data_IF_956037837452
#
_entry.id   IF_956037837452
#
_cell.length_a   1.000
_cell.length_b   1.000
_cell.length_c   1.000
_cell.angle_alpha   90.00
_cell.angle_beta   90.00
_cell.angle_gamma   90.00
#
_symmetry.space_group_name_H-M   'P 1'
#
loop_
_entity.id
_entity.type
_entity.pdbx_description
1 polymer ?
#
# COMPACT_ATOMS: atom_id res chain seq x y z
N UNK A 1 -5.50 -5.54 -31.90
CA UNK A 1 -4.37 -4.89 -30.96
C UNK A 1 -4.04 -3.14 -30.97
N UNK A 2 -4.25 -2.83 -30.11
CA UNK A 2 -4.07 -1.59 -29.48
C UNK A 2 -2.42 -1.11 -30.20
N UNK A 3 -2.65 -0.13 -30.79
CA UNK A 3 -0.93 0.42 -31.16
C UNK A 3 0.25 0.65 -29.87
N UNK A 4 -0.70 1.29 -28.60
CA UNK A 4 0.03 1.51 -27.40
C UNK A 4 -0.86 0.72 -26.42
N UNK A 5 0.31 0.36 -25.37
CA UNK A 5 -0.25 -0.63 -24.02
C UNK A 5 -0.10 0.42 -23.24
N UNK A 6 -1.06 0.69 -21.56
CA UNK A 6 -0.41 0.87 -20.94
C UNK A 6 -1.13 0.46 -19.52
N UNK A 7 -0.15 0.13 -18.90
CA UNK A 7 0.16 -0.59 -17.45
C UNK A 7 0.04 0.40 -16.03
N UNK A 8 -0.70 0.09 -15.56
CA UNK A 8 -0.54 0.66 -14.13
C UNK A 8 -0.64 -0.35 -13.24
N UNK A 9 1.18 -0.45 -12.44
CA UNK A 9 1.58 -0.59 -11.46
C UNK A 9 2.37 -0.63 -10.58
N UNK A 10 2.24 -1.16 -9.41
CA UNK A 10 3.31 -0.21 -8.26
C UNK A 10 4.41 -1.05 -8.25
N UNK A 11 5.54 0.32 -7.17
CA UNK A 11 7.09 -0.60 -7.22
C UNK A 11 6.84 -1.14 -5.70
N UNK A 12 7.37 -2.53 -6.03
CA UNK A 12 7.37 -2.99 -4.29
C UNK A 12 8.38 -2.07 -3.60
N UNK A 13 9.26 -2.21 -4.18
CA UNK A 13 10.32 -1.19 -3.69
C UNK A 13 9.84 -0.11 -2.64
N UNK A 14 9.13 0.74 -2.98
CA UNK A 14 8.61 1.84 -3.16
C UNK A 14 7.48 1.57 -1.99
N UNK A 15 6.66 0.57 -2.50
CA UNK A 15 5.17 -0.05 -1.41
C UNK A 15 5.66 -0.34 0.25
N UNK A 16 6.90 -1.07 -0.07
CA UNK A 16 7.22 -1.21 1.18
C UNK A 16 7.91 0.20 2.56
N UNK A 17 8.11 0.85 1.76
CA UNK A 17 8.42 2.74 2.34
C UNK A 17 7.14 2.78 2.89
N UNK A 18 6.01 2.64 2.72
CA UNK A 18 4.37 3.37 3.25
C UNK A 18 4.56 2.93 4.67
N UNK A 19 4.44 4.43 5.33
CA UNK A 19 4.18 4.19 6.68
C UNK A 19 3.40 3.01 7.15
N UNK A 20 1.96 2.41 6.73
CA UNK A 20 1.45 1.63 7.40
C UNK A 20 1.91 0.32 7.58
N UNK A 21 3.33 -0.15 7.19
CA UNK A 21 4.28 -1.61 7.40
C UNK A 21 4.44 -0.79 8.62
N UNK A 22 5.45 0.17 9.30
CA UNK A 22 5.67 0.54 10.53
C UNK A 22 4.28 -0.58 11.55
N UNK A 23 2.76 -0.51 11.21
CA UNK A 23 1.77 -0.87 11.93
C UNK A 23 1.18 -2.04 12.13
N UNK A 24 1.56 -2.76 10.75
CA UNK A 24 1.37 -3.73 10.12
C UNK A 24 2.28 -4.99 9.45
N UNK A 25 3.39 -4.79 10.58
CA UNK A 25 5.08 -5.56 10.23
C UNK A 25 4.31 -6.91 9.70
N UNK A 26 3.49 -7.83 9.88
CA UNK A 26 3.01 -8.82 9.50
C UNK A 26 2.58 -8.93 7.91
N UNK A 27 2.61 -7.48 7.32
CA UNK A 27 2.43 -7.75 6.12
C UNK A 27 3.70 -8.15 5.60
N UNK A 28 4.52 -7.80 6.04
CA UNK A 28 5.79 -7.94 5.39
C UNK A 28 6.65 -9.15 4.91
N UNK A 29 5.79 -10.89 5.67
CA UNK A 29 5.75 -11.89 5.61
C UNK A 29 4.89 -12.39 4.34
N UNK A 30 4.18 -11.42 3.60
CA UNK A 30 3.35 -11.89 2.52
C UNK A 30 4.22 -12.11 1.38
N UNK A 31 4.07 -13.26 0.90
CA UNK A 31 4.42 -13.54 -0.42
C UNK A 31 4.13 -12.25 -1.57
N UNK A 32 3.31 -11.92 -1.56
CA UNK A 32 2.65 -11.03 -2.09
C UNK A 32 3.37 -9.36 -2.21
N UNK A 33 3.80 -8.94 -1.27
CA UNK A 33 4.87 -8.17 -0.63
C UNK A 33 6.31 -8.23 -0.97
N UNK A 34 6.81 -9.51 -1.06
CA UNK A 34 7.90 -9.76 -1.33
C UNK A 34 8.79 -10.50 -3.13
N UNK A 35 7.54 -9.95 -3.41
CA UNK A 35 7.61 -11.20 -5.21
C UNK A 35 6.57 -10.24 -6.07
N UNK A 36 6.26 -9.28 -5.31
CA UNK A 36 5.58 -8.56 -6.70
C UNK A 36 6.66 -8.30 -8.08
N UNK A 37 6.02 -8.05 -9.35
CA UNK A 37 6.28 -7.83 -10.56
C UNK A 37 6.75 -6.14 -10.38
N UNK A 38 8.16 -5.83 -10.54
CA UNK A 38 8.42 -4.01 -10.46
C UNK A 38 8.46 -3.97 -12.12
N UNK A 39 8.93 -3.00 -12.14
CA UNK A 39 8.63 -1.86 -13.54
C UNK A 39 10.06 -2.80 -14.63
N UNK A 40 10.96 -3.52 -13.48
CA UNK A 40 11.98 -3.90 -14.51
C UNK A 40 11.78 -5.33 -15.10
N UNK A 41 10.86 -6.23 -14.24
CA UNK A 41 10.09 -7.37 -14.61
C UNK A 41 9.36 -7.32 -16.26
N UNK A 42 8.69 -5.99 -16.27
CA UNK A 42 7.87 -5.73 -16.94
C UNK A 42 8.98 -5.45 -18.57
N UNK A 43 9.90 -5.31 -18.05
CA UNK A 43 11.15 -4.96 -19.28
C UNK A 43 11.65 -5.99 -19.63
N UNK A 44 11.51 -6.99 -19.38
CA UNK A 44 12.18 -8.42 -19.42
C UNK A 44 10.63 -8.73 -20.86
N UNK A 45 9.80 -8.23 -21.05
CA UNK A 45 8.61 -9.28 -21.43
C UNK A 45 8.09 -8.48 -22.52
N UNK A 46 8.26 -6.47 -21.90
CA UNK A 46 7.79 -5.95 -22.81
C UNK A 46 8.47 -4.28 -22.98
N UNK A 47 8.45 -3.76 -24.91
CA UNK A 47 9.35 -2.78 -25.32
C UNK A 47 8.63 -1.65 -23.89
N UNK A 48 9.41 -1.52 -22.82
CA UNK A 48 8.94 -0.51 -22.64
C UNK A 48 9.09 0.83 -22.72
N UNK A 49 8.62 2.20 -23.55
CA UNK A 49 8.99 3.18 -23.91
C UNK A 49 9.28 4.49 -22.93
N UNK A 50 8.47 4.16 -21.59
CA UNK A 50 8.04 5.43 -21.09
C UNK A 50 7.27 4.66 -19.39
N UNK A 51 7.80 5.34 -18.38
CA UNK A 51 7.81 4.79 -17.06
C UNK A 51 7.54 6.89 -16.47
N UNK A 52 6.49 6.69 -15.40
CA UNK A 52 6.29 8.17 -15.01
C UNK A 52 5.30 7.84 -13.95
N UNK A 53 5.82 8.29 -13.09
CA UNK A 53 4.87 8.14 -11.34
C UNK A 53 3.46 8.54 -11.18
N UNK A 54 2.32 7.86 -11.13
CA UNK A 54 1.44 8.37 -10.80
C UNK A 54 0.73 8.66 -9.34
N UNK A 55 0.73 10.31 -9.05
CA UNK A 55 0.20 10.70 -7.83
C UNK A 55 -0.70 10.44 -7.29
N UNK A 56 -0.79 9.73 -5.68
CA UNK A 56 -2.11 9.15 -5.55
C UNK A 56 -2.88 10.16 -4.64
N UNK A 57 -4.24 10.61 -5.37
CA UNK A 57 -4.98 11.93 -5.18
C UNK A 57 -5.02 11.78 -3.23
N UNK A 58 -4.59 12.91 -2.44
CA UNK A 58 -5.19 13.10 -1.02
C UNK A 58 -6.78 12.36 -0.36
N UNK A 59 -7.31 12.78 -1.60
CA UNK A 59 -9.10 12.08 -1.61
C UNK A 59 -9.48 11.04 -2.75
N UNK A 60 -8.48 10.05 -2.72
CA UNK A 60 -8.36 8.47 -3.11
C UNK A 60 -9.54 8.33 -2.79
N UNK A 61 -10.60 7.10 -3.65
CA UNK A 61 -11.38 7.04 -2.87
C UNK A 61 -11.58 5.06 -3.43
N UNK A 62 -10.03 4.64 -4.01
CA UNK A 62 -9.91 3.36 -4.81
C UNK A 62 -10.24 2.26 -3.69
N UNK A 63 -9.70 2.11 -2.98
CA UNK A 63 -9.52 1.42 -1.95
C UNK A 63 -8.18 0.20 -1.90
N UNK A 64 -6.94 0.28 -2.52
CA UNK A 64 -6.17 0.42 -2.70
C UNK A 64 -5.10 0.32 -1.20
N UNK A 65 -3.90 -0.05 -0.98
CA UNK A 65 -3.39 -0.22 0.37
C UNK A 65 -3.04 1.49 0.12
N UNK A 66 -2.70 2.14 -0.50
CA UNK A 66 -2.11 3.36 -0.02
C UNK A 66 -3.38 4.62 -0.94
N UNK A 67 -4.27 4.42 -1.02
CA UNK A 67 -5.25 4.96 -1.33
C UNK A 67 -5.86 6.07 0.25
N UNK A 68 -5.61 5.68 1.05
CA UNK A 68 -5.90 6.50 2.50
C UNK A 68 -4.89 6.85 3.16
N UNK A 69 -3.86 7.66 2.00
CA UNK A 69 -2.76 7.63 3.04
C UNK A 69 -2.75 9.00 3.87
N UNK A 70 -3.31 9.73 3.68
CA UNK A 70 -3.80 11.19 4.70
C UNK A 70 -4.45 10.97 5.38
N UNK A 71 -5.49 9.88 5.73
CA UNK A 71 -6.45 9.67 6.69
C UNK A 71 -5.91 8.17 7.38
N UNK A 72 -5.65 8.26 8.32
CA UNK A 72 -4.73 7.31 9.43
C UNK A 72 -5.84 6.52 10.14
N UNK A 73 -6.74 7.07 10.41
CA UNK A 73 -8.52 6.57 10.98
C UNK A 73 -8.78 5.74 10.15
N UNK A 74 -8.80 5.61 9.04
CA UNK A 74 -9.33 5.09 7.77
C UNK A 74 -8.66 3.55 7.70
N UNK A 75 -7.66 3.57 8.13
CA UNK A 75 -6.70 2.37 8.28
C UNK A 75 -7.33 1.52 9.20
N UNK A 76 -8.07 1.76 10.21
CA UNK A 76 -8.87 1.24 11.58
C UNK A 76 -10.21 0.79 11.17
N UNK A 77 -10.69 1.03 10.10
CA UNK A 77 -12.29 0.88 9.96
C UNK A 77 -12.24 -0.57 9.30
N UNK A 78 -12.93 -1.44 9.40
CA UNK A 78 -12.94 -3.06 8.93
C UNK A 78 -13.20 -3.50 7.90
N UNK A 79 -13.89 -2.54 7.14
CA UNK A 79 -14.29 -2.24 5.47
C UNK A 79 -13.08 -1.81 4.65
N UNK A 80 -12.63 -0.85 5.14
CA UNK A 80 -11.00 -0.50 3.99
C UNK A 80 -9.70 -2.12 4.79
N UNK A 81 -10.01 -2.69 5.56
CA UNK A 81 -8.71 -3.12 6.12
C UNK A 81 -9.33 -4.40 4.83
N UNK A 82 -10.54 -5.07 4.58
CA UNK A 82 -11.26 -5.75 4.19
C UNK A 82 -10.94 -5.21 2.32
N UNK A 83 -10.35 -4.84 2.24
CA UNK A 83 -10.36 -3.60 0.65
C UNK A 83 -8.96 -3.95 0.16
N UNK A 84 -8.25 -4.02 1.30
CA UNK A 84 -6.56 -4.23 1.11
C UNK A 84 -6.47 -5.48 1.45
N UNK A 85 -5.61 -6.20 0.64
CA UNK A 85 -5.44 -7.45 0.37
C UNK A 85 -3.94 -7.54 0.87
N UNK A 86 -3.55 -6.95 1.32
CA UNK A 86 -1.68 -7.57 2.35
C UNK A 86 -2.82 -6.85 4.04
N UNK A 87 -3.68 -6.27 4.23
CA UNK A 87 -4.58 -6.94 5.74
C UNK A 87 -5.30 -7.54 5.73
N UNK A 88 -6.20 -8.19 4.76
CA UNK A 88 -7.27 -8.97 4.52
C UNK A 88 -6.54 -10.33 4.52
N UNK A 89 -5.27 -10.43 4.23
CA UNK A 89 -5.08 -11.58 4.44
C UNK A 89 -3.88 -11.91 5.89
N UNK A 90 -4.16 -10.73 6.52
CA UNK A 90 -3.61 -11.00 7.94
C UNK A 90 -4.62 -12.27 8.46
N UNK A 91 -4.12 -12.48 9.33
CA UNK A 91 -4.45 -13.62 10.53
C UNK A 91 -5.20 -12.83 11.40
N UNK A 92 -6.67 -12.41 12.02
CA UNK A 92 -7.72 -11.68 12.61
C UNK A 92 -6.42 -11.43 14.05
N UNK A 93 -5.73 -11.95 14.28
CA UNK A 93 -4.90 -11.60 15.75
C UNK A 93 -4.05 -10.45 15.18
N UNK A 94 -3.25 -10.69 13.80
CA UNK A 94 -2.26 -10.10 13.25
C UNK A 94 -2.57 -8.25 12.96
N UNK A 95 -3.98 -8.42 12.35
CA UNK A 95 -4.52 -7.38 11.67
C UNK A 95 -5.26 -6.57 13.36
N UNK A 96 -5.75 -7.07 14.22
CA UNK A 96 -6.07 -6.35 15.99
C UNK A 96 -5.03 -5.78 16.04
N UNK A 97 -3.71 -6.42 16.43
CA UNK A 97 -2.13 -6.26 16.81
C UNK A 97 -1.94 -4.76 16.26
N UNK A 98 -2.00 -5.28 14.97
CA UNK A 98 -1.70 -3.70 14.33
C UNK A 98 -2.23 -2.39 13.88
N UNK A 99 -3.70 -3.03 14.45
CA UNK A 99 -4.91 -1.46 14.29
C UNK A 99 -4.34 -1.03 15.71
N UNK A 100 -4.15 -2.18 16.61
CA UNK A 100 -4.22 -1.51 18.19
C UNK A 100 -2.77 -0.53 18.05
N UNK A 101 -1.93 -0.56 17.78
CA UNK A 101 -0.62 -0.30 17.40
C UNK A 101 -1.02 1.24 16.80
N UNK A 102 -1.81 1.33 15.85
CA UNK A 102 -2.14 2.39 15.01
C UNK A 102 -2.83 3.16 15.60
N UNK A 103 -3.77 2.74 16.50
CA UNK A 103 -5.11 4.05 17.35
C UNK A 103 -4.23 4.36 18.40
N UNK A 104 -2.95 3.71 18.83
CA UNK A 104 -2.37 4.15 20.06
C UNK A 104 -1.59 5.24 19.61
N UNK A 105 -1.16 5.12 18.49
CA UNK A 105 -0.62 6.73 17.85
C UNK A 105 -1.61 7.80 17.31
N UNK A 106 -2.49 7.24 16.46
CA UNK A 106 -3.60 8.13 16.06
C UNK A 106 -4.12 8.76 17.30
N UNK A 107 -4.22 8.27 18.60
CA UNK A 107 -4.87 9.13 19.60
C UNK A 107 -3.86 10.16 20.73
N UNK A 108 -3.01 10.01 20.44
CA UNK A 108 -1.72 10.42 20.83
C UNK A 108 -1.69 12.21 20.43
N UNK A 109 -2.47 12.28 19.21
CA UNK A 109 -2.41 13.55 18.19
C UNK A 109 -1.37 13.24 17.09
N UNK A 110 -1.61 14.09 15.85
CA UNK A 110 -1.18 13.87 14.57
C UNK A 110 0.52 13.93 14.62
N UNK A 111 1.50 12.86 15.10
CA UNK A 111 2.61 12.53 15.04
C UNK A 111 2.17 12.05 13.15
N UNK A 112 2.09 12.45 12.24
CA UNK A 112 2.14 12.19 10.62
C UNK A 112 3.75 11.93 11.10
N UNK A 113 3.92 10.17 11.05
CA UNK A 113 5.64 10.08 10.36
C UNK A 113 5.29 10.84 8.96
N UNK A 114 6.87 11.36 8.98
CA UNK A 114 7.23 11.61 8.09
C UNK A 114 7.37 11.04 6.30
N UNK A 115 5.91 12.05 5.91
CA UNK A 115 5.34 11.59 4.12
C UNK A 115 5.98 11.81 3.34
N UNK A 116 7.30 11.30 3.49
CA UNK A 116 7.83 11.00 1.83
C UNK A 116 7.81 10.03 1.31
N UNK A 117 6.48 10.13 0.68
CA UNK A 117 5.75 9.29 -0.33
C UNK A 117 6.46 9.62 -1.98
#
# INVERSE_FOLDING_TARGET
MAKRQVILLFEPLESLKFWLLEYFLECLALPLETGAPGVDDVRVHLNVHTVAPVPIPAGCTDGFAVAYWRRFEAYLEPAVQASISSLALLLPEDADRGARRLWKTWSRGPGMPDLDI
#
